data_IF_008183612261
#
_entry.id   IF_008183612261
#
_cell.length_a   1.000
_cell.length_b   1.000
_cell.length_c   1.000
_cell.angle_alpha   90.00
_cell.angle_beta   90.00
_cell.angle_gamma   90.00
#
_symmetry.space_group_name_H-M   'P 1'
#
loop_
_entity.id
_entity.type
_entity.pdbx_description
1 polymer ?
#
# COMPACT_ATOMS: atom_id res chain seq x y z
N UNK A 1 -1.47 -13.85 -14.80
CA UNK A 1 -2.29 -12.81 -14.44
C UNK A 1 -0.96 -12.30 -12.90
N UNK A 2 0.06 -11.45 -13.37
CA UNK A 2 0.61 -11.05 -11.93
C UNK A 2 0.23 -10.22 -11.10
N UNK A 3 0.24 -9.97 -9.78
CA UNK A 3 0.33 -9.43 -8.85
C UNK A 3 1.47 -8.74 -8.66
N UNK A 4 1.25 -6.81 -8.24
CA UNK A 4 2.26 -5.88 -8.03
C UNK A 4 1.29 -5.46 -6.58
N UNK A 5 2.49 -5.49 -5.52
CA UNK A 5 2.12 -4.78 -4.31
C UNK A 5 3.12 -3.49 -3.95
N UNK A 6 2.29 -2.19 -3.62
CA UNK A 6 2.80 -1.41 -3.97
C UNK A 6 2.27 -0.39 -2.67
N UNK A 7 3.29 -0.36 -2.17
CA UNK A 7 2.98 0.28 -0.22
C UNK A 7 3.74 1.74 -0.01
N UNK A 8 2.60 2.42 0.08
CA UNK A 8 3.25 3.86 0.28
C UNK A 8 3.17 4.34 1.94
N UNK A 9 4.06 5.40 2.13
CA UNK A 9 4.27 5.72 3.64
C UNK A 9 2.80 6.10 4.46
N UNK A 10 1.73 6.93 3.72
CA UNK A 10 0.40 6.85 4.36
C UNK A 10 -0.89 6.82 3.09
N UNK A 11 -1.76 6.22 4.08
CA UNK A 11 -3.02 5.94 3.42
C UNK A 11 -3.48 6.95 2.41
N UNK A 12 -3.36 8.48 2.30
CA UNK A 12 -4.33 9.32 1.63
C UNK A 12 -2.96 9.43 0.07
N UNK A 13 -1.57 9.31 0.22
CA UNK A 13 -0.46 8.98 -0.76
C UNK A 13 -1.14 7.63 -1.82
N UNK A 14 -1.01 6.67 -0.87
CA UNK A 14 -1.59 5.64 -1.64
C UNK A 14 -2.89 5.79 -2.17
N UNK A 15 -4.14 6.27 -2.14
CA UNK A 15 -5.04 6.25 -2.29
C UNK A 15 -4.75 7.27 -3.43
N UNK A 16 -4.17 8.70 -3.47
CA UNK A 16 -4.47 9.50 -4.71
C UNK A 16 -3.28 9.02 -5.98
N UNK A 17 -2.43 8.38 -5.33
CA UNK A 17 -1.53 7.48 -6.59
C UNK A 17 -2.80 6.28 -7.49
N UNK A 18 -3.40 5.35 -6.23
CA UNK A 18 -4.46 4.59 -7.02
C UNK A 18 -4.84 5.45 -7.94
N UNK A 19 -5.85 6.38 -7.47
CA UNK A 19 -6.74 7.02 -8.30
C UNK A 19 -6.00 7.96 -9.76
N UNK A 20 -5.18 8.50 -9.33
CA UNK A 20 -4.35 8.47 -10.75
C UNK A 20 -4.08 7.85 -11.76
N UNK A 21 -3.06 6.34 -11.77
CA UNK A 21 -2.53 5.70 -11.90
C UNK A 21 -3.65 4.57 -12.40
N UNK A 22 -4.68 4.46 -11.89
CA UNK A 22 -6.10 3.51 -12.36
C UNK A 22 -7.31 4.87 -13.25
N UNK A 23 -6.61 6.00 -13.40
CA UNK A 23 -7.45 6.73 -14.18
C UNK A 23 -9.40 7.21 -13.22
N UNK A 24 -8.97 7.13 -12.22
CA UNK A 24 -10.37 7.16 -11.72
C UNK A 24 -10.87 5.55 -11.20
N UNK A 25 -10.28 4.77 -11.99
CA UNK A 25 -10.78 3.17 -12.08
C UNK A 25 -10.70 2.34 -11.18
N UNK A 26 -9.86 2.85 -10.16
CA UNK A 26 -9.54 1.32 -8.26
C UNK A 26 -10.62 1.47 -7.90
N UNK A 27 -10.85 0.31 -7.36
CA UNK A 27 -11.63 -0.51 -6.55
C UNK A 27 -10.61 -0.26 -5.58
N UNK A 28 -11.63 0.21 -4.48
CA UNK A 28 -11.32 0.04 -2.64
C UNK A 28 -11.87 -1.04 -2.03
N UNK A 29 -10.66 -1.98 -0.91
CA UNK A 29 -11.32 -2.71 -0.25
C UNK A 29 -10.35 -2.61 0.99
N UNK A 30 -11.65 -3.10 2.27
CA UNK A 30 -10.82 -3.32 3.45
C UNK A 30 -9.32 -4.40 3.80
N UNK A 31 -8.43 -3.70 4.57
CA UNK A 31 -7.60 -4.63 4.62
C UNK A 31 -7.97 -4.81 6.39
N UNK A 32 -7.09 -5.41 6.84
CA UNK A 32 -6.47 -5.75 8.38
C UNK A 32 -6.64 -4.39 9.51
N UNK A 33 -6.14 -3.55 8.68
CA UNK A 33 -5.93 -2.07 9.41
C UNK A 33 -7.08 -0.86 8.72
N UNK A 34 -7.91 -0.79 10.18
CA UNK A 34 -8.63 0.16 9.34
C UNK A 34 -8.39 1.24 8.82
N UNK A 35 -7.41 2.43 9.16
CA UNK A 35 -6.58 2.88 8.41
C UNK A 35 -5.58 2.88 7.02
N UNK A 36 -5.44 1.72 6.69
CA UNK A 36 -4.60 1.24 5.30
C UNK A 36 -5.41 0.44 4.84
N UNK A 37 -6.27 1.23 3.62
CA UNK A 37 -6.85 0.91 2.40
C UNK A 37 -6.12 0.14 1.69
N UNK A 38 -6.48 -0.92 1.06
CA UNK A 38 -6.05 -1.28 -0.12
C UNK A 38 -6.79 -0.98 -1.74
N UNK A 39 -6.32 -0.50 -2.72
CA UNK A 39 -6.88 0.01 -3.96
C UNK A 39 -6.49 -0.94 -5.13
N UNK A 40 -7.38 -1.58 -5.50
CA UNK A 40 -7.00 -2.49 -6.44
C UNK A 40 -7.14 -2.29 -8.10
N UNK A 41 -6.07 -2.04 -8.98
CA UNK A 41 -6.69 -1.96 -10.57
C UNK A 41 -5.72 -2.49 -11.47
N UNK A 42 -6.63 -2.78 -12.42
CA UNK A 42 -5.45 -3.29 -13.48
C UNK A 42 -4.48 -2.51 -14.32
N UNK A 43 -3.23 -2.62 -14.67
CA UNK A 43 -2.37 -1.80 -14.98
C UNK A 43 -1.41 -2.86 -15.76
N UNK A 44 -0.70 -1.81 -16.98
CA UNK A 44 0.13 -2.20 -17.91
C UNK A 44 1.38 -1.53 -17.56
N UNK A 45 2.61 -2.95 -16.85
CA UNK A 45 3.35 -2.44 -16.58
C UNK A 45 4.20 -3.16 -17.58
N UNK A 46 5.53 -2.39 -17.63
CA UNK A 46 7.01 -3.03 -18.88
C UNK A 46 6.16 -4.03 -19.92
N UNK A 47 4.92 -3.65 -20.71
CA UNK A 47 4.29 -4.16 -21.50
C UNK A 47 3.85 -5.25 -20.90
N UNK A 48 3.64 -6.05 -19.63
CA UNK A 48 3.07 -7.10 -19.25
C UNK A 48 1.79 -6.66 -18.50
N UNK A 49 0.56 -7.09 -18.77
CA UNK A 49 -0.70 -7.26 -17.65
C UNK A 49 -0.49 -7.39 -16.26
N UNK A 50 -1.04 -6.13 -15.25
CA UNK A 50 -0.63 -6.48 -13.90
C UNK A 50 -1.72 -6.42 -13.02
N UNK A 51 -2.00 -6.90 -12.48
CA UNK A 51 -2.85 -6.43 -10.90
C UNK A 51 -2.11 -5.51 -9.86
N UNK A 52 -1.87 -4.11 -10.24
CA UNK A 52 -1.93 -3.17 -8.78
C UNK A 52 -2.39 -3.49 -7.45
N UNK A 53 -2.15 -3.69 -6.47
CA UNK A 53 -2.05 -3.74 -5.25
C UNK A 53 -1.95 -2.64 -4.46
N UNK A 54 -2.55 -1.50 -4.39
CA UNK A 54 -1.86 -0.51 -3.87
C UNK A 54 -2.47 -0.20 -2.09
N UNK A 55 -1.20 -0.27 -1.09
CA UNK A 55 -1.78 -0.33 0.37
C UNK A 55 -1.35 1.20 1.17
N UNK A 56 -0.89 1.31 1.99
CA UNK A 56 0.06 1.95 2.91
C UNK A 56 0.50 1.57 4.27
N UNK A 57 1.22 1.72 4.69
CA UNK A 57 1.62 2.03 6.19
C UNK A 57 1.26 3.17 7.16
N UNK A 58 1.56 3.63 8.52
CA UNK A 58 1.08 4.57 9.04
C UNK A 58 2.40 5.59 9.46
N UNK A 59 3.44 5.57 8.76
CA UNK A 59 4.57 5.71 8.73
C UNK A 59 6.07 5.29 9.26
N UNK A 60 6.62 5.38 9.88
CA UNK A 60 7.72 4.23 10.90
C UNK A 60 7.16 3.04 10.88
N UNK A 61 7.04 1.79 10.66
CA UNK A 61 6.78 0.58 10.85
C UNK A 61 7.25 -0.04 12.20
N UNK A 62 8.23 0.11 12.86
CA UNK A 62 9.16 -0.31 13.61
C UNK A 62 9.77 0.90 14.25
N UNK A 63 10.12 0.37 15.22
CA UNK A 63 11.15 1.73 16.07
C UNK A 63 12.43 0.50 16.63
N UNK A 64 13.69 1.21 17.11
CA UNK A 64 14.17 1.09 17.31
C UNK A 64 14.37 1.30 19.19
N UNK A 65 14.74 -0.19 20.07
CA UNK A 65 14.16 -0.27 21.09
C UNK A 65 15.63 -1.13 21.74
N UNK A 66 16.43 -1.33 23.20
CA UNK A 66 17.14 -1.77 23.91
C UNK A 66 16.15 -2.95 24.14
N UNK A 67 17.04 -4.07 24.23
CA UNK A 67 16.35 -5.28 24.48
C UNK A 67 15.83 -5.14 25.92
N UNK A 68 15.02 -6.36 26.13
CA UNK A 68 14.29 -6.39 27.75
C UNK A 68 15.55 -5.99 28.83
N UNK A 69 16.81 -7.21 28.35
CA UNK A 69 17.49 -7.09 29.92
C UNK A 69 18.23 -5.76 29.76
N UNK A 70 18.24 -4.59 28.80
CA UNK A 70 18.44 -2.75 28.72
C UNK A 70 18.00 -1.97 28.99
N UNK A 71 17.00 -2.25 28.74
CA UNK A 71 15.50 -1.05 28.73
C UNK A 71 15.08 -0.91 30.22
N UNK A 72 15.48 -0.17 31.24
CA UNK A 72 15.06 -0.51 32.52
C UNK A 72 14.73 1.01 33.18
#
# INVERSE_FOLDING_TARGET
MHRVLNVAEKNDAAKSLARLLSKNGASMREGFSRYNKIYEFNYQLFNQPVQMIFTSVSGHIMNCDFTAAHNS
#
